data_IF_061648619621
#
_entry.id   IF_061648619621
#
_cell.length_a   1.000
_cell.length_b   1.000
_cell.length_c   1.000
_cell.angle_alpha   90.00
_cell.angle_beta   90.00
_cell.angle_gamma   90.00
#
_symmetry.space_group_name_H-M   'P 1'
#
loop_
_entity.id
_entity.type
_entity.pdbx_description
1 polymer ?
#
# COMPACT_ATOMS: atom_id res chain seq x y z
N UNK A 1 -47.17 42.15 12.86
CA UNK A 1 -46.67 40.95 13.83
C UNK A 1 -46.08 39.58 13.58
N UNK A 2 -46.83 39.53 12.61
CA UNK A 2 -47.01 37.37 12.08
C UNK A 2 -45.25 37.85 11.20
N UNK A 3 -44.61 38.26 10.84
CA UNK A 3 -44.06 38.45 9.70
C UNK A 3 -42.41 38.60 10.81
N UNK A 4 -42.41 39.26 11.77
CA UNK A 4 -41.65 38.94 12.73
C UNK A 4 -41.03 37.75 13.27
N UNK A 5 -42.48 37.35 13.76
CA UNK A 5 -42.19 35.67 14.61
C UNK A 5 -41.83 34.73 13.69
N UNK A 6 -41.60 34.90 11.96
CA UNK A 6 -41.33 33.92 11.35
C UNK A 6 -40.34 33.98 11.21
N UNK A 7 -39.26 35.43 10.93
CA UNK A 7 -37.78 35.29 10.69
C UNK A 7 -36.94 34.92 12.17
N UNK A 8 -37.56 34.96 13.19
CA UNK A 8 -37.12 34.56 14.87
C UNK A 8 -36.97 32.73 14.98
N UNK A 9 -38.19 32.09 14.20
CA UNK A 9 -38.02 30.68 13.80
C UNK A 9 -36.85 30.18 13.44
N UNK A 10 -36.40 30.93 12.16
CA UNK A 10 -35.96 30.26 11.17
C UNK A 10 -34.21 30.57 11.12
N UNK A 11 -34.02 31.65 11.69
CA UNK A 11 -32.82 31.63 12.37
C UNK A 11 -32.38 30.51 13.39
N UNK A 12 -32.88 30.12 13.85
CA UNK A 12 -32.13 29.14 14.86
C UNK A 12 -32.15 28.05 14.07
N UNK A 13 -33.05 27.53 13.17
CA UNK A 13 -33.31 26.36 12.44
C UNK A 13 -32.60 26.22 11.35
N UNK A 14 -31.87 27.51 10.59
CA UNK A 14 -30.69 27.38 9.73
C UNK A 14 -29.26 27.20 10.92
N UNK A 15 -29.31 28.14 11.85
CA UNK A 15 -28.38 27.46 12.66
C UNK A 15 -27.71 26.07 13.07
N UNK A 16 -29.11 25.10 13.19
CA UNK A 16 -29.24 23.96 13.62
C UNK A 16 -28.86 23.19 12.36
N UNK A 17 -28.94 23.53 11.21
CA UNK A 17 -28.88 22.95 9.76
C UNK A 17 -27.49 22.74 9.57
N UNK A 18 -26.91 24.24 9.58
CA UNK A 18 -25.12 24.20 9.70
C UNK A 18 -24.44 23.71 10.61
N UNK A 19 -24.85 23.14 12.13
CA UNK A 19 -24.13 22.29 12.84
C UNK A 19 -24.05 21.07 12.51
N UNK A 20 -25.30 20.39 12.11
CA UNK A 20 -25.77 18.92 11.92
C UNK A 20 -25.02 18.91 10.41
N UNK A 21 -24.75 19.87 9.60
CA UNK A 21 -23.97 19.54 8.64
C UNK A 21 -22.55 19.53 8.83
N UNK A 22 -21.95 20.20 9.55
CA UNK A 22 -20.95 20.44 9.94
C UNK A 22 -20.31 19.66 10.84
N UNK A 23 -21.11 18.62 11.47
CA UNK A 23 -20.69 16.98 12.46
C UNK A 23 -20.61 15.38 11.42
N UNK A 24 -21.28 15.88 10.07
CA UNK A 24 -21.24 15.18 9.07
C UNK A 24 -19.47 15.48 7.80
N UNK A 25 -19.12 16.66 8.53
CA UNK A 25 -17.83 16.95 7.41
C UNK A 25 -16.63 15.99 8.53
N UNK A 26 -16.64 15.20 8.86
CA UNK A 26 -15.38 14.41 9.34
C UNK A 26 -14.84 13.70 8.01
N UNK A 27 -13.88 14.09 7.43
CA UNK A 27 -13.71 13.70 6.15
C UNK A 27 -13.20 12.10 7.24
N UNK A 28 -13.67 11.30 5.86
CA UNK A 28 -12.91 9.91 6.42
C UNK A 28 -11.50 9.58 6.35
N UNK A 29 -11.11 9.73 7.55
CA UNK A 29 -9.70 9.36 7.20
C UNK A 29 -9.29 7.78 6.93
N UNK A 30 -8.87 7.96 5.85
CA UNK A 30 -8.63 6.47 5.55
C UNK A 30 -7.24 6.46 6.30
N UNK A 31 -7.08 4.95 6.36
CA UNK A 31 -6.43 4.41 7.53
C UNK A 31 -4.82 3.74 6.71
N UNK A 32 -5.06 3.62 5.19
CA UNK A 32 -4.22 2.63 4.69
C UNK A 32 -2.52 2.73 5.05
N UNK A 33 -1.85 3.56 5.72
CA UNK A 33 -0.79 3.63 6.02
C UNK A 33 -0.35 3.20 7.36
N UNK A 34 -1.36 2.96 8.21
CA UNK A 34 -1.36 2.40 9.66
C UNK A 34 -0.42 1.64 10.25
N UNK A 35 -0.41 0.15 9.19
CA UNK A 35 0.70 -0.09 9.73
C UNK A 35 2.20 -0.63 9.13
N UNK A 36 3.23 -0.51 9.27
CA UNK A 36 4.46 -0.29 8.77
C UNK A 36 5.24 -1.60 9.18
N UNK A 37 5.93 -2.20 8.28
CA UNK A 37 6.64 -3.53 8.06
C UNK A 37 8.12 -2.71 7.87
N UNK A 38 8.70 -3.84 8.71
CA UNK A 38 10.25 -3.24 8.73
C UNK A 38 10.66 -5.13 9.25
N UNK A 39 12.37 -5.28 8.58
CA UNK A 39 12.77 -6.19 9.35
C UNK A 39 13.80 -5.64 9.75
N UNK A 40 14.58 -6.44 10.55
CA UNK A 40 15.38 -5.79 11.74
C UNK A 40 16.64 -6.67 11.43
N UNK A 41 17.69 -6.68 11.79
CA UNK A 41 19.25 -7.45 11.68
C UNK A 41 18.97 -8.34 11.21
N UNK A 42 18.19 -9.60 12.36
CA UNK A 42 18.08 -10.76 12.47
C UNK A 42 17.16 -11.19 11.21
N UNK A 43 16.52 -10.38 10.45
CA UNK A 43 15.63 -10.84 9.13
C UNK A 43 14.23 -10.86 9.61
N UNK A 44 13.92 -10.90 10.87
CA UNK A 44 12.26 -11.17 11.71
C UNK A 44 12.00 -9.50 10.78
N UNK A 45 9.96 -9.66 10.90
CA UNK A 45 9.73 -9.43 10.16
C UNK A 45 9.09 -8.08 11.76
N UNK A 46 9.45 -6.69 11.96
CA UNK A 46 8.66 -5.88 12.87
C UNK A 46 8.02 -4.64 12.27
N UNK A 47 6.57 -5.15 13.01
CA UNK A 47 5.32 -4.58 13.32
C UNK A 47 5.02 -3.66 13.71
N UNK A 48 5.22 -2.15 13.07
CA UNK A 48 4.43 -1.16 13.54
C UNK A 48 3.03 -0.53 13.64
N UNK A 49 2.71 -0.54 14.34
CA UNK A 49 0.65 -0.29 14.18
C UNK A 49 0.59 1.15 14.89
N UNK A 50 -0.07 1.92 14.25
CA UNK A 50 -0.26 3.19 14.81
C UNK A 50 -1.76 3.42 14.79
N UNK A 51 -2.28 3.92 16.11
CA UNK A 51 -3.84 4.30 16.46
C UNK A 51 -3.95 5.96 16.77
N UNK A 52 -5.25 5.87 16.59
CA UNK A 52 -5.63 7.57 17.00
C UNK A 52 -6.14 7.69 18.31
N UNK A 53 -5.55 8.31 19.05
CA UNK A 53 -4.84 9.68 18.31
C UNK A 53 -3.07 9.05 18.14
N UNK A 54 -2.71 9.55 17.38
CA UNK A 54 -1.12 9.25 17.00
C UNK A 54 -0.45 9.90 17.50
N UNK A 55 0.33 9.46 18.88
CA UNK A 55 1.40 9.86 20.06
C UNK A 55 1.70 8.43 20.70
N UNK A 56 3.10 8.35 21.46
CA UNK A 56 3.88 7.71 21.82
C UNK A 56 3.44 6.87 22.29
N UNK A 57 2.05 6.91 23.10
CA UNK A 57 1.04 5.60 23.61
C UNK A 57 0.72 4.90 22.93
N UNK A 58 0.12 5.41 21.60
CA UNK A 58 -0.36 4.71 20.62
C UNK A 58 0.21 4.01 19.79
N UNK A 59 1.59 4.06 19.37
CA UNK A 59 2.22 3.11 18.55
C UNK A 59 2.47 1.65 19.33
N UNK A 60 2.54 0.86 18.93
CA UNK A 60 2.66 -0.47 19.12
C UNK A 60 3.46 -1.03 18.25
N UNK A 61 4.64 -1.87 18.30
CA UNK A 61 5.49 -2.48 17.94
C UNK A 61 5.89 -3.71 18.44
N UNK A 62 5.38 -5.09 17.61
CA UNK A 62 5.36 -6.86 17.71
C UNK A 62 6.53 -7.31 16.31
N UNK A 63 6.96 -8.16 17.00
CA UNK A 63 8.12 -9.13 16.06
C UNK A 63 7.35 -10.05 15.92
N UNK A 64 7.34 -10.78 14.67
CA UNK A 64 7.18 -11.88 14.15
C UNK A 64 8.22 -12.23 13.28
N UNK A 65 8.58 -13.56 13.89
CA UNK A 65 9.25 -14.85 13.43
C UNK A 65 9.48 -15.31 11.79
N UNK A 66 9.62 -14.18 11.30
CA UNK A 66 9.62 -14.83 9.45
C UNK A 66 10.45 -14.27 9.03
N UNK A 67 11.77 -15.19 8.29
CA UNK A 67 12.66 -14.67 7.78
C UNK A 67 12.89 -13.93 6.64
N UNK A 68 12.17 -12.67 6.41
CA UNK A 68 12.16 -11.54 5.12
C UNK A 68 12.89 -10.50 5.38
N UNK A 69 13.26 -10.10 3.86
CA UNK A 69 13.95 -8.76 4.50
C UNK A 69 13.26 -7.86 3.45
N UNK A 70 12.84 -6.44 3.87
CA UNK A 70 12.29 -5.52 3.33
C UNK A 70 13.12 -4.25 3.13
N UNK A 71 14.39 -4.57 2.67
CA UNK A 71 15.22 -3.02 2.30
C UNK A 71 14.37 -2.46 1.28
N UNK A 72 13.78 -2.87 0.04
CA UNK A 72 12.44 -2.14 -0.59
C UNK A 72 11.20 -2.71 -0.73
N UNK A 73 10.55 -2.37 0.25
CA UNK A 73 9.28 -3.13 0.55
C UNK A 73 7.83 -1.93 0.38
N UNK A 74 7.13 -1.96 -0.42
CA UNK A 74 5.52 -1.83 -0.06
C UNK A 74 4.94 -2.65 0.80
N UNK A 75 3.92 -1.65 1.40
CA UNK A 75 2.75 -1.71 2.29
C UNK A 75 1.78 -1.35 2.64
N UNK A 76 0.31 -2.03 2.36
CA UNK A 76 -0.92 -1.17 2.81
C UNK A 76 -1.75 -2.07 3.71
N UNK A 77 -2.84 -1.01 4.54
CA UNK A 77 -4.04 -1.52 5.50
C UNK A 77 -5.08 -1.08 4.64
N UNK A 78 -5.87 -1.88 5.03
CA UNK A 78 -7.15 -1.48 5.15
C UNK A 78 -8.00 -0.05 5.47
N UNK A 79 -8.98 0.91 4.99
CA UNK A 79 -9.67 1.75 5.95
C UNK A 79 -9.93 1.88 7.52
N UNK A 80 -9.78 0.38 7.59
CA UNK A 80 -9.59 0.44 9.45
C UNK A 80 -8.20 0.28 10.12
N UNK A 81 -7.27 0.25 9.35
CA UNK A 81 -5.93 0.28 9.36
C UNK A 81 -5.24 -1.24 9.48
N UNK A 82 -6.01 -2.24 9.40
CA UNK A 82 -5.40 -3.28 9.55
C UNK A 82 -4.76 -3.80 8.01
N UNK A 83 -3.49 -4.49 8.21
CA UNK A 83 -2.70 -4.57 7.54
C UNK A 83 -3.35 -5.87 6.73
N UNK A 84 -2.99 -5.38 4.71
CA UNK A 84 -3.77 -6.38 3.82
C UNK A 84 -2.89 -7.04 3.31
N UNK A 85 -1.87 -5.96 2.45
CA UNK A 85 -1.08 -6.71 1.69
C UNK A 85 0.82 -6.21 1.85
N UNK A 86 1.93 -6.68 1.77
CA UNK A 86 3.08 -5.84 1.13
C UNK A 86 3.99 -6.75 0.35
N UNK A 87 4.72 -6.29 0.22
CA UNK A 87 5.91 -6.54 -0.82
C UNK A 87 7.19 -6.43 -0.93
N UNK A 88 8.03 -7.28 -0.87
CA UNK A 88 9.65 -6.96 -0.83
C UNK A 88 10.32 -6.85 -2.85
N UNK A 89 9.44 -7.03 -3.53
CA UNK A 89 9.67 -7.07 -4.85
C UNK A 89 9.78 -8.64 -4.93
N UNK A 90 9.90 -9.50 -4.70
CA UNK A 90 10.02 -10.59 -4.85
C UNK A 90 8.43 -11.59 -4.85
N UNK A 91 7.70 -11.14 -3.83
CA UNK A 91 6.50 -11.76 -3.58
C UNK A 91 5.49 -10.55 -2.99
N UNK A 92 4.37 -10.83 -3.38
CA UNK A 92 3.57 -10.19 -2.72
C UNK A 92 2.96 -11.54 -2.06
N UNK A 93 2.60 -10.68 -0.40
CA UNK A 93 2.06 -11.32 0.97
C UNK A 93 1.06 -11.40 1.56
N UNK A 94 0.51 -11.59 2.22
CA UNK A 94 -0.68 -11.16 2.74
C UNK A 94 -0.69 -10.75 4.45
N UNK A 95 -2.01 -10.61 4.84
CA UNK A 95 -1.41 -10.31 6.77
C UNK A 95 -0.97 -11.14 7.65
N UNK A 96 -1.33 -12.37 6.73
CA UNK A 96 -0.75 -13.88 7.84
C UNK A 96 0.63 -14.07 7.53
N UNK A 97 1.33 -13.22 6.65
CA UNK A 97 2.85 -13.08 6.39
C UNK A 97 3.09 -14.07 5.65
N UNK A 98 2.44 -15.14 4.97
CA UNK A 98 3.11 -15.71 3.99
C UNK A 98 2.44 -15.67 2.42
N UNK A 99 2.99 -15.90 1.37
CA UNK A 99 3.26 -15.69 0.02
C UNK A 99 1.39 -15.70 -0.52
N UNK A 100 1.08 -14.75 -0.37
CA UNK A 100 -0.69 -14.62 -0.83
C UNK A 100 -0.70 -15.40 -2.89
N UNK A 101 -2.02 -15.91 -2.24
CA UNK A 101 -1.99 -17.12 -3.84
C UNK A 101 -1.69 -16.45 -5.15
N UNK A 102 -1.19 -16.95 -5.91
CA UNK A 102 -0.49 -16.33 -7.17
C UNK A 102 0.48 -15.09 -7.02
N UNK A 103 1.00 -14.93 -5.59
CA UNK A 103 2.29 -13.66 -5.11
C UNK A 103 3.17 -13.66 -5.34
N UNK A 104 3.89 -15.08 -5.96
CA UNK A 104 5.23 -15.29 -6.30
C UNK A 104 5.34 -14.90 -7.41
N UNK A 105 6.94 -14.34 -8.23
CA UNK A 105 6.76 -13.93 -9.50
C UNK A 105 6.65 -13.03 -10.27
N UNK A 106 6.19 -11.88 -9.01
CA UNK A 106 6.50 -10.32 -9.74
C UNK A 106 7.75 -9.83 -9.87
N UNK A 107 7.81 -8.93 -11.09
CA UNK A 107 9.10 -8.30 -11.37
C UNK A 107 10.13 -9.28 -12.32
N UNK A 108 9.33 -10.18 -13.50
CA UNK A 108 9.96 -11.07 -13.99
C UNK A 108 11.64 -10.42 -14.73
N UNK A 109 12.79 -11.39 -15.02
CA UNK A 109 13.46 -11.14 -15.19
C UNK A 109 15.30 -11.66 -14.59
N UNK A 110 16.32 -10.99 -15.03
CA UNK A 110 17.29 -11.90 -14.18
C UNK A 110 17.81 -11.38 -13.17
N UNK A 111 17.33 -10.21 -12.30
CA UNK A 111 17.46 -9.62 -11.47
C UNK A 111 16.39 -10.62 -10.56
N UNK A 112 15.62 -10.68 -10.74
CA UNK A 112 14.54 -11.47 -10.05
C UNK A 112 15.07 -13.12 -9.43
N UNK A 113 15.63 -13.71 -11.03
CA UNK A 113 16.56 -14.98 -10.80
C UNK A 113 17.28 -15.04 -9.79
N UNK A 114 18.27 -13.94 -9.65
CA UNK A 114 19.16 -14.06 -8.47
C UNK A 114 19.52 -13.61 -7.34
N UNK A 115 18.29 -12.54 -6.77
CA UNK A 115 17.91 -12.16 -6.24
C UNK A 115 16.75 -12.55 -5.22
N UNK A 116 15.53 -12.93 -5.94
CA UNK A 116 14.29 -13.79 -4.95
C UNK A 116 14.75 -14.89 -4.56
N UNK A 117 15.52 -15.46 -4.19
CA UNK A 117 16.24 -17.48 -4.11
C UNK A 117 15.92 -16.82 -2.22
N UNK A 118 15.91 -17.98 -1.62
CA UNK A 118 16.58 -18.44 -0.04
C UNK A 118 17.40 -17.50 0.72
N UNK A 119 18.26 -17.36 -0.48
CA UNK A 119 19.35 -16.84 0.81
C UNK A 119 19.41 -15.06 0.33
N UNK A 120 19.05 -14.68 -0.59
CA UNK A 120 18.70 -13.20 -0.83
C UNK A 120 17.19 -12.50 -0.50
N UNK A 121 16.48 -13.49 -1.29
CA UNK A 121 14.96 -13.01 -0.38
C UNK A 121 14.48 -11.90 -0.82
N UNK A 122 15.01 -10.62 -1.80
CA UNK A 122 14.56 -9.24 -1.61
C UNK A 122 14.97 -8.51 -3.02
N UNK A 123 14.04 -7.58 -3.40
CA UNK A 123 14.28 -7.18 -4.94
C UNK A 123 15.22 -6.19 -5.10
N UNK A 124 16.72 -6.05 -5.58
CA UNK A 124 17.05 -5.23 -5.20
C UNK A 124 16.96 -3.93 -5.87
N UNK A 125 15.87 -2.89 -5.92
CA UNK A 125 15.71 -1.77 -6.48
C UNK A 125 16.04 -0.71 -5.84
N UNK A 126 15.39 0.87 -6.20
CA UNK A 126 15.44 1.92 -5.88
C UNK A 126 14.40 1.76 -4.74
N UNK A 127 14.68 2.50 -3.36
CA UNK A 127 14.29 2.76 -1.61
C UNK A 127 12.56 2.43 -2.42
N UNK A 128 11.95 3.52 -3.18
CA UNK A 128 10.52 3.69 -3.51
C UNK A 128 10.10 3.34 -4.98
N UNK A 129 10.72 1.89 -4.76
CA UNK A 129 10.28 1.30 -6.37
C UNK A 129 8.99 0.75 -6.64
N UNK A 130 8.38 0.56 -5.26
CA UNK A 130 7.00 -0.03 -5.63
C UNK A 130 6.41 0.81 -4.56
N UNK A 131 4.73 0.50 -4.15
CA UNK A 131 3.50 1.58 -4.12
C UNK A 131 2.34 0.34 -4.48
N UNK A 132 1.42 0.21 -3.22
CA UNK A 132 0.15 -0.31 -3.03
C UNK A 132 -0.92 0.98 -3.08
N UNK A 133 -1.98 1.02 -3.91
CA UNK A 133 -2.96 2.19 -4.42
C UNK A 133 -4.20 1.25 -4.19
N UNK A 134 -5.38 1.70 -3.42
CA UNK A 134 -6.57 1.01 -3.22
C UNK A 134 -7.33 1.43 -4.15
N UNK A 135 -8.28 0.19 -4.72
CA UNK A 135 -8.80 0.79 -5.59
C UNK A 135 -9.91 1.30 -5.28
N UNK A 136 -10.00 2.79 -5.87
CA UNK A 136 -11.29 3.39 -5.79
C UNK A 136 -13.33 3.40 -6.04
N UNK A 137 -12.94 2.03 -6.85
CA UNK A 137 -14.30 1.61 -7.52
C UNK A 137 -14.73 0.15 -6.35
N UNK A 138 -13.48 -0.24 -5.64
CA UNK A 138 -13.63 -1.80 -4.87
C UNK A 138 -12.82 -1.79 -3.46
N UNK A 139 -13.34 -1.34 -2.68
CA UNK A 139 -13.05 -1.74 -1.52
C UNK A 139 -12.22 -3.19 -0.97
N UNK A 140 -11.96 -4.23 -2.02
CA UNK A 140 -11.58 -5.25 -1.75
C UNK A 140 -10.56 -5.39 -2.28
N UNK A 141 -10.18 -4.78 -3.76
CA UNK A 141 -8.88 -5.20 -4.41
C UNK A 141 -7.94 -3.75 -4.19
N UNK A 142 -7.22 -4.19 -4.47
CA UNK A 142 -5.64 -3.66 -4.53
C UNK A 142 -4.64 -3.61 -5.69
N UNK A 143 -4.05 -2.12 -6.47
CA UNK A 143 -3.39 -1.96 -6.59
C UNK A 143 -2.01 -2.10 -6.45
N UNK A 144 -0.77 -3.10 -6.54
CA UNK A 144 0.72 -3.01 -6.04
C UNK A 144 1.10 -2.07 -7.86
N UNK A 145 2.09 -0.99 -7.39
CA UNK A 145 2.46 -0.23 -9.12
C UNK A 145 4.03 -1.02 -8.75
N UNK A 146 4.73 -1.23 -9.49
CA UNK A 146 6.43 -1.99 -9.08
C UNK A 146 7.12 -1.18 -10.29
N UNK A 147 8.26 -1.63 -10.06
CA UNK A 147 9.26 -1.44 -11.13
C UNK A 147 9.92 -2.60 -11.41
N UNK A 148 10.23 -3.28 -12.48
CA UNK A 148 10.74 -4.11 -12.84
C UNK A 148 12.18 -3.76 -13.24
N UNK A 149 13.27 -4.17 -13.25
CA UNK A 149 14.88 -3.52 -13.75
C UNK A 149 15.63 -5.04 -14.30
N UNK A 150 16.53 -4.59 -15.46
CA UNK A 150 17.38 -5.15 -16.13
C UNK A 150 18.92 -5.15 -15.39
N UNK A 151 19.69 -5.92 -15.24
CA UNK A 151 21.20 -6.18 -14.66
C UNK A 151 21.61 -6.49 -16.72
N UNK A 152 22.86 -5.57 -16.47
CA UNK A 152 23.62 -6.37 -17.94
C UNK A 152 24.70 -6.16 -17.17
N UNK A 153 26.00 -7.53 -17.31
CA UNK A 153 27.05 -7.66 -16.42
C UNK A 153 28.54 -7.17 -17.29
N UNK A 154 28.32 -6.53 -18.98
CA UNK A 154 29.14 -6.56 -19.32
C UNK A 154 28.87 -5.14 -20.19
N UNK A 155 29.36 -3.99 -20.25
CA UNK A 155 29.86 -3.46 -19.03
C UNK A 155 28.70 -3.29 -18.00
N UNK A 156 28.90 -3.28 -16.67
CA UNK A 156 27.78 -3.38 -15.76
C UNK A 156 26.81 -2.09 -16.00
N UNK A 157 25.63 -2.79 -16.01
CA UNK A 157 25.35 -1.38 -16.00
C UNK A 157 23.43 -1.95 -15.53
N UNK A 158 22.61 -1.54 -14.81
CA UNK A 158 21.39 -1.54 -14.22
C UNK A 158 20.34 -0.37 -14.20
N UNK A 159 19.28 -0.61 -14.82
CA UNK A 159 18.06 0.33 -15.33
C UNK A 159 16.65 -0.70 -14.78
N UNK A 160 15.84 0.28 -14.77
CA UNK A 160 14.34 -0.40 -14.92
C UNK A 160 14.07 -0.21 -16.06
N UNK A 161 12.99 -1.13 -16.75
CA UNK A 161 12.72 -1.67 -18.13
C UNK A 161 11.42 -1.52 -18.23
N UNK A 162 10.47 -1.52 -17.29
CA UNK A 162 9.20 -0.98 -17.07
C UNK A 162 8.61 -0.94 -15.66
N UNK A 163 8.07 0.16 -15.95
CA UNK A 163 6.45 0.37 -15.11
C UNK A 163 5.57 -0.78 -15.25
N UNK A 164 5.48 -1.75 -13.93
CA UNK A 164 4.23 -2.66 -13.95
C UNK A 164 2.92 -2.50 -13.06
N UNK A 165 2.24 -2.82 -12.87
CA UNK A 165 1.15 -3.52 -11.92
C UNK A 165 0.76 -4.56 -11.62
N UNK A 166 0.10 -4.85 -10.66
CA UNK A 166 -0.50 -6.33 -10.43
C UNK A 166 -1.75 -5.91 -9.36
N UNK A 167 -2.75 -6.80 -9.50
CA UNK A 167 -4.16 -6.58 -8.76
C UNK A 167 -4.17 -7.55 -8.01
N UNK A 168 -4.74 -7.44 -6.81
CA UNK A 168 -4.64 -8.02 -5.69
C UNK A 168 -6.14 -8.19 -5.33
N UNK A 169 -7.20 -9.16 -4.96
CA UNK A 169 -8.66 -9.22 -4.71
C UNK A 169 -8.62 -10.16 -3.37
N UNK A 170 -9.01 -9.26 -2.66
CA UNK A 170 -9.04 -9.86 -1.31
C UNK A 170 -10.52 -10.93 -0.49
N UNK A 171 -11.22 -10.95 -1.98
CA UNK A 171 -12.68 -11.85 -2.07
C UNK A 171 -11.96 -13.53 -1.54
N UNK A 172 -10.77 -13.71 -1.95
CA UNK A 172 -10.40 -15.09 -2.25
C UNK A 172 -9.44 -15.56 -1.12
N UNK A 173 -9.30 -17.00 -1.00
CA UNK A 173 -8.85 -17.22 0.59
C UNK A 173 -9.53 -17.00 1.81
N UNK A 174 -10.65 -16.74 1.49
CA UNK A 174 -10.48 -16.43 3.47
C UNK A 174 -10.57 -15.41 3.85
N UNK A 175 -10.26 -14.11 3.15
CA UNK A 175 -9.82 -12.52 3.22
C UNK A 175 -8.16 -12.93 3.25
N UNK A 176 -7.33 -13.47 3.04
CA UNK A 176 -6.02 -13.87 2.79
C UNK A 176 -5.86 -13.37 0.76
N UNK A 177 -6.68 -13.12 0.19
CA UNK A 177 -6.25 -12.39 -1.36
C UNK A 177 -5.50 -13.71 -2.50
N UNK A 178 -5.89 -13.13 -3.52
CA UNK A 178 -5.16 -13.39 -4.33
C UNK A 178 -4.36 -12.45 -4.91
N UNK A 179 -3.45 -12.50 -5.93
CA UNK A 179 -2.99 -12.16 -6.85
C UNK A 179 -3.57 -11.94 -8.52
N UNK A 180 -5.04 -11.50 -9.08
CA UNK A 180 -5.65 -12.08 -10.01
C UNK A 180 -5.09 -11.78 -11.44
N UNK A 181 -4.29 -10.50 -11.71
CA UNK A 181 -3.23 -9.99 -12.16
C UNK A 181 -2.10 -9.50 -12.15
N UNK A 182 -1.04 -10.03 -12.79
CA UNK A 182 0.38 -9.93 -12.62
C UNK A 182 0.82 -9.66 -13.77
N UNK A 183 1.94 -8.68 -13.55
CA UNK A 183 3.04 -8.21 -14.14
C UNK A 183 2.46 -7.19 -14.92
N UNK A 184 1.44 -6.65 -15.21
CA UNK A 184 0.87 -5.99 -16.47
C UNK A 184 1.73 -4.49 -16.86
N UNK A 185 2.16 -4.34 -17.88
CA UNK A 185 3.06 -3.00 -18.36
C UNK A 185 2.17 -1.90 -18.42
N UNK A 186 2.17 -0.60 -17.25
CA UNK A 186 2.04 0.06 -17.62
C UNK A 186 2.63 1.64 -18.04
N UNK A 187 3.86 1.11 -18.37
CA UNK A 187 4.45 1.98 -19.17
C UNK A 187 6.28 1.16 -19.55
N UNK A 188 6.65 0.52 -20.83
CA UNK A 188 7.51 0.06 -21.19
C UNK A 188 8.49 1.31 -21.40
N UNK A 189 9.31 1.69 -20.45
CA UNK A 189 10.30 2.56 -20.89
C UNK A 189 11.73 2.37 -20.10
N UNK A 190 12.78 2.58 -20.64
CA UNK A 190 14.11 2.80 -19.63
C UNK A 190 14.43 3.55 -18.82
N UNK A 191 14.47 3.54 -17.42
CA UNK A 191 14.84 4.64 -16.67
C UNK A 191 15.87 4.62 -15.70
N UNK A 192 16.61 5.05 -15.52
CA UNK A 192 18.24 5.37 -14.49
C UNK A 192 18.01 5.31 -13.71
N UNK A 193 16.82 5.44 -12.50
CA UNK A 193 16.45 5.55 -11.28
C UNK A 193 14.42 5.00 -11.58
N UNK A 194 13.88 4.25 -10.41
CA UNK A 194 12.65 3.25 -10.63
C UNK A 194 11.99 3.64 -9.23
N UNK A 195 12.04 5.21 -9.10
CA UNK A 195 11.18 5.72 -7.74
C UNK A 195 9.81 6.11 -8.50
N UNK A 196 8.98 5.17 -7.40
CA UNK A 196 7.26 5.93 -7.74
C UNK A 196 7.02 6.25 -6.84
N UNK A 197 6.71 7.68 -6.52
CA UNK A 197 5.47 8.15 -6.49
C UNK A 197 3.50 7.95 -6.62
N UNK A 198 3.36 8.48 -5.55
CA UNK A 198 1.51 8.01 -6.16
C UNK A 198 0.51 9.20 -5.03
N UNK A 199 -0.11 10.23 -5.87
CA UNK A 199 -0.69 11.30 -4.65
C UNK A 199 -2.35 11.28 -5.63
N UNK A 200 -3.71 10.92 -4.40
CA UNK A 200 -4.32 11.19 -5.00
C UNK A 200 -4.68 12.54 -5.56
N UNK A 201 -5.43 12.63 -6.34
CA UNK A 201 -6.22 13.86 -7.32
C UNK A 201 -7.33 14.27 -6.63
N UNK A 202 -7.61 15.54 -6.42
CA UNK A 202 -8.19 16.25 -5.61
C UNK A 202 -9.92 16.18 -6.18
N UNK A 203 -9.60 15.87 -7.25
CA UNK A 203 -11.06 15.59 -7.96
C UNK A 203 -12.02 14.44 -7.71
N UNK A 204 -11.58 13.60 -7.02
CA UNK A 204 -11.43 12.29 -6.97
C UNK A 204 -12.53 12.08 -5.21
#
# INVERSE_FOLDING_TARGET
NIIQTKERLIRPFLCFLFIVNSLWLHGQQYRYDYTWLMSDYTRNIMVMTFHKPVDSNNVRIDSVKKELRLNSSAMISNSAGELVAYSNGCFINHRGYDVMENGGGINPGNIRMESCTTDYNYYPTAEQSMVFIPDPMDVMRYYLIHNSAVIQYNPLKAWTDALRYSIIDMRYNNGKGKVVEKNKILLGDSTLSGEVAVMKHANN
#
